data_IF_193270406789
#
_entry.id   IF_193270406789
#
_cell.length_a   1.000
_cell.length_b   1.000
_cell.length_c   1.000
_cell.angle_alpha   90.00
_cell.angle_beta   90.00
_cell.angle_gamma   90.00
#
_symmetry.space_group_name_H-M   'P 1'
#
loop_
_entity.id
_entity.type
_entity.pdbx_description
1 polymer ?
#
# COMPACT_ATOMS: atom_id res chain seq x y z
N UNK A 1 21.75 -8.97 10.21
CA UNK A 1 21.44 -8.09 11.16
C UNK A 1 22.98 -7.34 11.33
N UNK A 2 22.83 -6.33 11.02
CA UNK A 2 24.32 -5.54 11.25
C UNK A 2 24.54 -5.14 13.01
N UNK A 3 24.10 -5.60 13.52
CA UNK A 3 24.28 -5.59 15.36
C UNK A 3 23.55 -4.15 15.88
N UNK A 4 23.39 -3.29 14.92
CA UNK A 4 22.87 -1.86 15.29
C UNK A 4 21.42 -1.71 15.54
N UNK A 5 20.85 -2.13 14.66
CA UNK A 5 19.72 -2.04 14.46
C UNK A 5 18.82 -3.31 14.90
N UNK A 6 18.65 -3.33 16.22
CA UNK A 6 17.87 -4.39 16.77
C UNK A 6 16.59 -5.08 15.96
N UNK A 7 15.67 -4.12 15.32
CA UNK A 7 14.56 -4.50 14.76
C UNK A 7 14.58 -5.16 13.11
N UNK A 8 16.05 -5.11 12.48
CA UNK A 8 16.29 -5.82 11.25
C UNK A 8 16.44 -7.37 12.16
N UNK A 9 15.74 -8.15 11.24
CA UNK A 9 15.95 -9.39 11.13
C UNK A 9 16.33 -10.39 10.08
N UNK A 10 16.86 -11.00 10.13
CA UNK A 10 17.72 -12.16 9.14
C UNK A 10 16.90 -13.06 8.75
N UNK A 11 15.78 -12.83 7.75
CA UNK A 11 14.72 -13.46 6.84
C UNK A 11 15.10 -13.37 5.51
N UNK A 12 15.52 -14.92 5.07
CA UNK A 12 15.97 -14.82 3.84
C UNK A 12 14.87 -14.05 2.42
N UNK A 13 15.23 -13.50 1.92
CA UNK A 13 14.56 -13.15 0.71
C UNK A 13 13.98 -14.27 -0.25
N UNK A 14 13.40 -14.73 -0.60
CA UNK A 14 13.28 -16.10 -1.75
C UNK A 14 12.30 -15.31 -2.80
N UNK A 15 13.00 -15.27 -3.71
CA UNK A 15 12.58 -14.72 -5.36
C UNK A 15 13.28 -15.85 -6.78
N UNK A 16 12.81 -16.48 -7.39
CA UNK A 16 11.06 -16.23 -7.64
C UNK A 16 10.69 -16.90 -6.46
N UNK A 17 9.15 -16.69 -5.86
CA UNK A 17 8.14 -17.88 -5.17
C UNK A 17 8.48 -19.13 -5.42
N UNK A 18 9.01 -20.01 -4.62
CA UNK A 18 8.99 -21.81 -4.78
C UNK A 18 8.22 -22.10 -4.95
N UNK A 19 6.86 -21.93 -4.57
CA UNK A 19 5.60 -22.54 -4.82
C UNK A 19 4.56 -22.61 -6.50
N UNK A 20 5.87 -21.05 -6.93
CA UNK A 20 4.60 -20.90 -8.35
C UNK A 20 3.17 -20.23 -7.89
N UNK A 21 2.98 -19.29 -8.91
CA UNK A 21 1.78 -18.17 -8.34
C UNK A 21 0.41 -19.09 -8.49
N UNK A 22 0.15 -20.22 -9.43
CA UNK A 22 -0.94 -21.42 -9.10
C UNK A 22 -1.20 -21.96 -7.94
N UNK A 23 -0.33 -21.92 -6.62
CA UNK A 23 -0.33 -22.53 -5.97
C UNK A 23 -0.68 -21.35 -4.56
N UNK A 24 -0.67 -20.24 -4.87
CA UNK A 24 -0.98 -19.09 -4.14
C UNK A 24 -2.42 -19.10 -3.74
N UNK A 25 -2.73 -18.78 -2.61
CA UNK A 25 -4.23 -18.68 -2.40
C UNK A 25 -4.43 -17.06 -2.85
N UNK A 26 -4.82 -16.32 -3.63
CA UNK A 26 -4.87 -15.41 -3.69
C UNK A 26 -6.38 -14.75 -3.42
N UNK A 27 -6.24 -13.27 -2.46
CA UNK A 27 -7.62 -12.68 -1.90
C UNK A 27 -7.78 -11.73 -2.81
N UNK A 28 -9.47 -11.21 -2.85
CA UNK A 28 -9.27 -10.03 -3.75
C UNK A 28 -10.46 -9.19 -3.03
N UNK A 29 -9.62 -7.54 -2.29
CA UNK A 29 -11.24 -6.98 -1.53
C UNK A 29 -12.23 -6.55 -2.28
N UNK A 30 -13.12 -7.26 -2.35
CA UNK A 30 -14.39 -7.38 -2.89
C UNK A 30 -15.21 -6.26 -2.93
N UNK A 31 -15.48 -5.77 -1.85
CA UNK A 31 -15.77 -4.69 -1.25
C UNK A 31 -15.29 -2.84 -2.52
N UNK A 32 -14.08 -3.40 -2.45
CA UNK A 32 -12.98 -2.67 -3.61
C UNK A 32 -13.13 -2.61 -4.74
N UNK A 33 -13.94 -3.74 -5.33
CA UNK A 33 -13.98 -3.59 -6.58
C UNK A 33 -15.28 -3.84 -7.17
N UNK A 34 -16.20 -3.85 -6.08
CA UNK A 34 -17.85 -3.46 -6.61
C UNK A 34 -18.55 -2.05 -6.69
N UNK A 35 -17.72 -1.13 -5.76
CA UNK A 35 -18.21 0.16 -5.55
C UNK A 35 -17.03 1.23 -6.77
N UNK A 36 -17.88 1.78 -7.17
CA UNK A 36 -17.53 3.27 -7.57
C UNK A 36 -17.42 4.58 -7.55
N UNK A 37 -18.09 4.04 -6.24
CA UNK A 37 -18.34 5.58 -5.08
C UNK A 37 -17.08 6.17 -4.33
N UNK A 38 -16.24 5.26 -4.03
CA UNK A 38 -15.05 5.46 -2.91
C UNK A 38 -14.02 5.90 -3.63
N UNK A 39 -14.08 7.23 -4.81
CA UNK A 39 -12.73 7.71 -5.20
C UNK A 39 -12.29 9.00 -4.57
N UNK A 40 -11.51 8.63 -3.64
CA UNK A 40 -10.78 10.06 -2.48
C UNK A 40 -9.51 10.22 -3.69
N UNK A 41 -9.78 10.35 -4.65
CA UNK A 41 -8.49 10.91 -5.14
C UNK A 41 -9.49 11.22 -6.85
N UNK A 42 -10.55 11.28 -7.22
CA UNK A 42 -11.12 11.70 -8.70
C UNK A 42 -10.67 10.87 -9.44
N UNK A 43 -10.61 9.49 -9.57
CA UNK A 43 -11.22 8.21 -9.89
C UNK A 43 -12.06 8.21 -10.97
N UNK A 44 -11.90 8.03 -11.98
CA UNK A 44 -13.26 8.45 -12.68
C UNK A 44 -13.53 6.98 -12.74
N UNK A 45 -14.98 6.65 -13.62
CA UNK A 45 -15.13 4.90 -14.03
C UNK A 45 -14.45 4.42 -14.53
N UNK A 46 -13.62 4.74 -15.25
CA UNK A 46 -12.86 3.87 -16.36
C UNK A 46 -11.61 3.69 -15.18
N UNK A 47 -11.56 3.83 -14.36
CA UNK A 47 -10.16 3.31 -13.45
C UNK A 47 -11.01 2.52 -12.52
N UNK A 48 -12.38 2.21 -12.57
CA UNK A 48 -13.11 1.06 -12.05
C UNK A 48 -13.04 -0.35 -12.83
N UNK A 49 -13.31 0.16 -14.05
CA UNK A 49 -13.15 -0.97 -15.52
C UNK A 49 -11.61 -1.38 -15.53
N UNK A 50 -10.51 -0.40 -15.23
CA UNK A 50 -9.45 -1.15 -15.50
C UNK A 50 -9.21 -2.03 -13.74
N UNK A 51 -9.87 -1.88 -12.73
CA UNK A 51 -9.90 -2.69 -11.75
C UNK A 51 -10.17 -4.19 -11.76
N UNK A 52 -11.25 -3.79 -12.22
CA UNK A 52 -12.33 -5.30 -12.59
C UNK A 52 -11.65 -5.94 -13.74
N UNK A 53 -11.03 -5.27 -14.85
CA UNK A 53 -10.15 -6.12 -15.82
C UNK A 53 -9.06 -6.50 -15.19
N UNK A 54 -8.47 -5.71 -14.03
CA UNK A 54 -7.06 -6.98 -13.66
C UNK A 54 -7.89 -8.30 -12.51
N UNK A 55 -8.70 -8.06 -12.46
CA UNK A 55 -8.86 -9.59 -12.38
C UNK A 55 -9.51 -10.63 -12.83
N UNK A 56 -9.80 -9.91 -14.04
CA UNK A 56 -10.44 -11.03 -14.97
C UNK A 56 -9.00 -11.59 -16.21
N UNK A 57 -8.07 -10.60 -15.94
CA UNK A 57 -7.14 -11.59 -16.71
C UNK A 57 -6.19 -12.09 -15.46
N UNK A 58 -6.05 -12.29 -14.67
CA UNK A 58 -5.28 -13.14 -13.42
C UNK A 58 -6.43 -14.76 -13.32
N UNK A 59 -7.63 -14.03 -13.73
CA UNK A 59 -8.47 -15.22 -14.06
C UNK A 59 -8.55 -16.53 -15.28
N UNK A 60 -8.12 -15.46 -16.30
CA UNK A 60 -7.27 -15.86 -17.67
C UNK A 60 -6.70 -17.00 -17.58
N UNK A 61 -5.45 -16.01 -16.67
CA UNK A 61 -4.39 -17.31 -16.34
C UNK A 61 -4.54 -18.30 -15.57
N UNK A 62 -5.96 -18.91 -15.29
CA UNK A 62 -6.01 -20.11 -14.55
C UNK A 62 -6.02 -19.82 -13.03
N UNK A 63 -5.82 -18.43 -12.21
CA UNK A 63 -5.56 -18.22 -10.91
C UNK A 63 -6.80 -18.53 -10.54
N UNK A 64 -7.44 -19.20 -9.08
CA UNK A 64 -8.11 -19.15 -8.46
C UNK A 64 -8.13 -17.93 -7.52
N UNK A 65 -9.19 -16.80 -7.54
CA UNK A 65 -9.41 -15.59 -6.83
C UNK A 65 -10.34 -15.56 -5.32
N UNK A 66 -9.88 -15.36 -4.47
CA UNK A 66 -10.45 -15.97 -3.03
C UNK A 66 -11.45 -14.43 -2.38
N UNK A 67 -12.75 -14.05 -2.95
CA UNK A 67 -13.20 -12.81 -2.05
C UNK A 67 -12.96 -12.63 -0.66
N UNK A 68 -12.34 -11.48 -0.16
CA UNK A 68 -12.12 -11.10 1.18
C UNK A 68 -12.49 -9.93 1.37
N UNK A 69 -12.76 -9.67 2.80
CA UNK A 69 -13.12 -8.50 2.94
C UNK A 69 -11.67 -8.10 4.35
N UNK A 70 -11.76 -6.83 4.38
CA UNK A 70 -10.11 -6.41 4.93
C UNK A 70 -10.68 -6.20 6.86
N UNK A 71 -10.21 -6.35 7.72
CA UNK A 71 -10.88 -6.69 9.09
C UNK A 71 -11.11 -4.87 8.79
N UNK A 72 -12.48 -4.78 9.82
CA UNK A 72 -12.96 -3.53 10.50
C UNK A 72 -12.19 -3.05 11.26
N UNK A 73 -11.39 -2.08 11.46
CA UNK A 73 -10.68 -1.32 12.07
C UNK A 73 -10.80 0.23 11.78
N UNK A 74 -10.43 1.18 13.37
CA UNK A 74 -10.36 2.71 12.61
C UNK A 74 -9.05 3.04 12.97
N UNK A 75 -8.44 2.39 11.16
CA UNK A 75 -7.20 2.48 11.00
C UNK A 75 -6.81 4.33 10.63
N UNK A 76 -7.96 4.69 10.22
CA UNK A 76 -7.47 6.11 9.63
C UNK A 76 -7.62 6.74 11.40
N UNK A 77 -7.36 6.54 12.32
CA UNK A 77 -7.53 7.05 13.81
C UNK A 77 -5.84 7.07 14.46
N UNK A 78 -5.10 6.21 13.33
CA UNK A 78 -3.88 6.09 13.60
C UNK A 78 -3.20 7.01 13.07
N UNK A 79 -3.55 7.86 11.72
CA UNK A 79 -2.57 8.11 10.99
C UNK A 79 -1.86 9.46 11.76
N UNK A 80 -1.68 9.88 12.69
CA UNK A 80 -0.58 10.79 13.45
C UNK A 80 0.40 10.00 14.02
N UNK A 81 0.09 8.71 13.95
CA UNK A 81 1.67 7.74 14.48
C UNK A 81 2.91 8.48 13.69
N UNK A 82 2.40 8.49 11.94
CA UNK A 82 3.71 9.00 11.34
C UNK A 82 3.82 10.37 11.29
N UNK A 83 2.58 11.12 11.75
CA UNK A 83 3.42 12.57 11.81
C UNK A 83 4.09 12.58 13.11
N UNK A 84 4.03 11.35 14.19
CA UNK A 84 4.90 12.12 15.49
C UNK A 84 6.49 11.40 14.85
N UNK A 85 6.55 10.26 14.33
CA UNK A 85 7.18 9.60 13.56
C UNK A 85 8.47 10.40 12.72
N UNK A 86 7.21 11.14 11.99
CA UNK A 86 7.97 11.58 11.02
C UNK A 86 8.90 13.25 11.58
N UNK A 87 8.47 13.91 12.49
CA UNK A 87 8.95 14.79 13.58
C UNK A 87 9.61 14.56 14.22
N UNK A 88 10.01 13.71 14.49
CA UNK A 88 10.61 13.05 15.28
C UNK A 88 12.17 12.21 14.49
N UNK A 89 12.20 12.08 13.02
CA UNK A 89 13.03 11.48 12.24
C UNK A 89 13.70 12.75 11.53
N UNK A 90 12.57 14.02 11.46
CA UNK A 90 13.47 15.08 10.86
C UNK A 90 13.67 16.40 12.27
N UNK A 91 13.60 16.17 13.13
CA UNK A 91 14.10 16.93 14.39
C UNK A 91 15.17 17.91 13.98
N UNK A 92 15.95 17.57 13.72
CA UNK A 92 17.57 18.25 13.16
C UNK A 92 16.67 19.70 12.50
N UNK A 93 16.10 19.38 11.69
CA UNK A 93 15.85 20.23 10.21
C UNK A 93 14.61 21.21 10.66
N UNK A 94 13.66 20.79 11.70
CA UNK A 94 12.89 22.06 12.17
C UNK A 94 13.40 22.82 13.23
N UNK A 95 14.27 22.31 14.49
CA UNK A 95 15.26 22.55 15.24
C UNK A 95 16.49 23.62 14.38
N UNK A 96 16.60 23.83 13.95
CA UNK A 96 17.97 23.91 12.62
C UNK A 96 17.03 25.60 11.79
N UNK A 97 15.56 25.48 11.70
CA UNK A 97 14.98 26.03 10.80
C UNK A 97 15.13 26.12 9.48
N UNK A 98 15.80 24.53 9.16
CA UNK A 98 15.59 24.24 7.78
C UNK A 98 14.38 23.66 6.71
N UNK A 99 13.65 23.90 7.48
CA UNK A 99 12.47 23.40 7.17
C UNK A 99 11.61 24.91 6.26
N UNK A 100 11.99 25.91 6.50
CA UNK A 100 12.11 26.86 6.30
C UNK A 100 12.26 27.40 4.53
N UNK A 101 12.76 26.48 4.26
CA UNK A 101 13.43 26.11 2.80
C UNK A 101 12.41 25.34 2.07
N UNK A 102 11.54 24.21 2.70
CA UNK A 102 11.01 23.37 1.94
C UNK A 102 10.02 24.32 0.76
N UNK A 103 10.09 23.49 -0.26
CA UNK A 103 8.87 24.76 -1.39
C UNK A 103 7.21 24.43 -0.59
N UNK A 104 6.49 24.11 -0.18
CA UNK A 104 5.54 24.30 -0.01
C UNK A 104 5.48 24.01 1.87
N UNK A 105 4.51 25.46 1.88
CA UNK A 105 4.87 26.07 3.23
C UNK A 105 3.09 26.23 4.16
N UNK A 106 2.05 25.33 3.07
CA UNK A 106 0.69 25.75 3.55
C UNK A 106 -0.01 24.81 4.79
N UNK A 107 -0.91 25.07 5.55
CA UNK A 107 -1.22 24.03 6.66
C UNK A 107 -0.75 23.33 6.59
N UNK A 108 -1.61 22.43 5.09
CA UNK A 108 -0.89 20.73 5.78
C UNK A 108 0.29 20.66 5.40
N UNK A 109 1.30 20.75 5.08
CA UNK A 109 2.61 20.78 4.66
C UNK A 109 3.42 20.13 5.97
N UNK A 110 4.77 19.23 5.34
CA UNK A 110 5.48 18.83 6.23
C UNK A 110 6.33 20.25 7.53
N UNK A 111 6.06 20.72 7.23
CA UNK A 111 7.09 21.68 7.93
C UNK A 111 6.03 21.89 9.11
N UNK A 112 4.58 22.22 8.84
CA UNK A 112 3.59 22.75 10.00
C UNK A 112 3.29 21.04 10.53
N UNK A 113 3.17 20.10 9.87
CA UNK A 113 2.80 18.72 10.42
C UNK A 113 4.75 18.36 11.36
N UNK A 114 5.01 18.98 10.97
CA UNK A 114 6.40 18.60 12.00
C UNK A 114 6.13 19.35 13.10
N UNK A 115 5.88 20.55 12.88
CA UNK A 115 5.77 21.72 13.94
C UNK A 115 4.46 21.43 14.90
N UNK A 116 3.58 21.05 14.74
CA UNK A 116 2.08 20.69 15.45
C UNK A 116 2.29 19.26 15.73
N UNK A 117 2.71 18.05 14.97
CA UNK A 117 3.15 17.07 15.92
C UNK A 117 3.98 17.23 17.33
N UNK A 118 4.90 18.19 17.50
CA UNK A 118 5.52 17.83 18.76
C UNK A 118 4.00 18.40 19.94
N UNK A 119 3.14 18.56 19.37
CA UNK A 119 2.01 18.96 20.80
C UNK A 119 1.12 17.60 20.96
N UNK A 120 1.38 16.30 20.40
CA UNK A 120 1.28 14.82 20.38
C UNK A 120 1.43 14.48 21.87
N UNK A 121 0.49 14.29 22.74
CA UNK A 121 0.92 14.02 24.11
C UNK A 121 1.63 12.41 24.05
N UNK A 122 2.52 11.46 24.85
CA UNK A 122 3.51 10.76 24.86
C UNK A 122 2.35 9.56 24.97
N UNK A 123 1.73 9.59 25.95
CA UNK A 123 0.25 8.56 25.95
C UNK A 123 -0.56 8.14 25.45
N UNK A 124 -0.89 9.15 23.88
CA UNK A 124 -1.87 8.99 23.19
C UNK A 124 -0.95 8.44 21.64
N UNK A 125 0.08 8.45 21.96
CA UNK A 125 1.05 8.30 20.44
C UNK A 125 1.24 6.17 21.12
N UNK A 126 1.51 6.06 22.75
CA UNK A 126 1.88 4.69 23.19
C UNK A 126 0.52 3.67 23.02
N UNK A 127 -0.83 4.50 23.20
CA UNK A 127 -2.00 3.87 23.42
C UNK A 127 -2.64 3.39 21.45
N UNK A 128 -1.69 4.74 20.86
CA UNK A 128 -1.87 4.22 19.07
C UNK A 128 -1.16 3.17 18.34
N UNK A 129 0.04 2.91 19.09
CA UNK A 129 0.58 1.88 19.13
C UNK A 129 0.61 0.62 19.55
N UNK A 130 -0.21 0.47 21.03
CA UNK A 130 -0.83 -0.46 21.35
C UNK A 130 -2.20 -0.92 20.47
N UNK A 131 -2.97 0.23 19.61
CA UNK A 131 -3.73 0.11 19.09
C UNK A 131 -3.35 -0.81 18.12
N UNK A 132 -2.23 -0.36 17.06
CA UNK A 132 -1.62 -1.04 16.14
C UNK A 132 -1.33 -2.31 16.33
N UNK A 133 -1.00 -2.72 17.60
CA UNK A 133 -0.56 -4.30 17.72
C UNK A 133 -1.78 -4.71 17.32
N UNK A 134 -2.92 -4.35 17.58
CA UNK A 134 -4.32 -5.06 17.74
C UNK A 134 -4.45 -5.05 16.23
N UNK A 135 -4.43 -4.32 15.38
CA UNK A 135 -4.22 -4.29 13.70
C UNK A 135 -3.78 -5.66 13.18
N UNK A 136 -2.41 -5.31 13.56
CA UNK A 136 -1.21 -6.03 13.20
C UNK A 136 -1.76 -7.44 13.68
N UNK A 137 -2.40 -8.04 14.64
CA UNK A 137 -2.95 -9.26 14.56
C UNK A 137 -4.12 -9.48 14.02
N UNK A 138 -4.82 -8.65 13.85
CA UNK A 138 -5.90 -9.23 12.63
C UNK A 138 -5.77 -9.01 11.58
N UNK A 139 -4.50 -8.44 10.97
CA UNK A 139 -3.99 -8.62 9.42
C UNK A 139 -3.43 -9.86 9.57
N UNK A 140 -2.75 -10.44 10.94
CA UNK A 140 -1.97 -11.67 10.75
C UNK A 140 -3.13 -13.24 10.37
N UNK A 141 -4.16 -12.86 11.13
CA UNK A 141 -5.24 -13.82 10.90
C UNK A 141 -5.97 -14.05 9.61
N UNK A 142 -6.37 -12.53 9.22
CA UNK A 142 -6.58 -12.51 7.59
C UNK A 142 -5.50 -13.37 7.14
N UNK A 143 -4.15 -13.13 6.67
CA UNK A 143 -3.06 -13.60 6.20
C UNK A 143 -2.78 -15.08 6.06
N UNK A 144 -3.29 -15.49 7.62
CA UNK A 144 -3.41 -16.93 7.57
C UNK A 144 -4.20 -17.57 6.48
N UNK A 145 -5.03 -17.42 6.14
CA UNK A 145 -6.18 -17.85 4.73
C UNK A 145 -5.50 -17.37 3.34
N UNK A 146 -4.88 -16.32 3.09
CA UNK A 146 -4.45 -16.27 1.96
C UNK A 146 -2.77 -15.50 2.08
N UNK A 147 -2.22 -15.78 0.76
CA UNK A 147 -0.76 -15.73 0.61
C UNK A 147 -0.55 -14.07 -0.02
N UNK A 148 -1.30 -13.50 -1.44
CA UNK A 148 -1.24 -12.57 -1.47
C UNK A 148 -2.57 -11.67 -1.29
N UNK A 149 -3.19 -10.58 -1.39
CA UNK A 149 -4.47 -9.86 -1.77
C UNK A 149 -4.01 -9.19 -2.73
N UNK A 150 -5.40 -8.55 -3.36
CA UNK A 150 -5.48 -7.29 -4.81
C UNK A 150 -6.59 -6.56 -4.03
N UNK A 151 -5.93 -5.51 -4.07
CA UNK A 151 -6.74 -4.36 -4.18
C UNK A 151 -6.72 -3.27 -5.50
N UNK A 152 -7.59 -2.01 -5.66
CA UNK A 152 -6.88 -1.00 -6.34
C UNK A 152 -5.88 0.05 -5.34
N UNK A 153 -5.45 0.45 -5.85
CA UNK A 153 -4.42 1.59 -5.32
C UNK A 153 -5.30 2.52 -5.15
N UNK A 154 -4.92 2.97 -4.18
CA UNK A 154 -5.68 4.25 -3.08
C UNK A 154 -7.23 3.70 -2.53
N UNK A 155 -7.57 2.64 -3.16
CA UNK A 155 -9.01 2.56 -2.03
C UNK A 155 -8.91 1.95 -0.36
N UNK A 156 -10.01 3.05 -0.06
CA UNK A 156 -10.21 3.37 1.53
C UNK A 156 -8.92 3.55 2.30
N UNK A 157 -8.37 2.47 3.45
CA UNK A 157 -7.12 3.02 4.22
C UNK A 157 -6.21 2.05 4.12
N UNK A 158 -6.47 1.57 3.34
CA UNK A 158 -5.66 0.02 2.30
C UNK A 158 -3.48 0.90 2.90
N UNK A 159 -3.60 1.93 2.12
CA UNK A 159 -1.73 2.16 2.03
C UNK A 159 -1.22 2.69 3.54
N UNK A 160 -2.66 2.93 4.17
CA UNK A 160 -2.31 3.77 5.60
C UNK A 160 -2.23 2.16 6.78
N UNK A 161 -2.85 1.61 6.23
CA UNK A 161 -3.26 -0.16 6.97
C UNK A 161 -1.82 -0.88 6.58
N UNK A 162 -1.38 -0.82 5.50
CA UNK A 162 0.48 -1.82 5.17
C UNK A 162 1.38 -0.83 5.65
N UNK A 163 1.46 0.19 6.14
CA UNK A 163 2.11 0.86 6.12
C UNK A 163 2.28 1.17 8.13
N UNK A 164 0.85 1.14 8.60
CA UNK A 164 0.87 0.68 9.92
C UNK A 164 1.89 -1.01 10.25
N UNK A 165 1.05 -1.36 9.70
CA UNK A 165 1.24 -2.62 9.71
C UNK A 165 2.87 -3.73 9.22
N UNK A 166 3.32 -3.15 7.98
CA UNK A 166 4.45 -3.33 7.47
C UNK A 166 4.26 -4.45 6.05
N UNK A 167 2.88 -4.67 6.04
CA UNK A 167 2.63 -5.94 5.07
C UNK A 167 3.62 -4.96 3.41
N UNK A 168 4.31 -6.02 2.88
CA UNK A 168 4.69 -5.28 1.43
C UNK A 168 3.58 -5.57 0.43
N UNK A 169 4.16 -4.57 -0.02
CA UNK A 169 2.60 -4.46 -1.47
C UNK A 169 3.85 -3.83 -2.74
N UNK A 170 3.33 -4.55 -3.79
CA UNK A 170 3.88 -4.55 -4.98
C UNK A 170 2.91 -3.36 -6.06
N UNK A 171 2.90 -2.07 -6.31
CA UNK A 171 2.07 -1.74 -7.33
C UNK A 171 2.39 -1.67 -8.81
N UNK A 172 1.72 -2.17 -9.31
CA UNK A 172 1.47 -2.07 -11.01
C UNK A 172 0.71 -1.36 -11.78
N UNK A 173 1.28 -1.12 -13.11
CA UNK A 173 0.19 0.06 -13.87
C UNK A 173 -1.26 -1.44 -14.18
N UNK A 174 -2.31 -0.43 -14.60
CA UNK A 174 -3.41 -1.48 -14.69
C UNK A 174 -4.32 -0.86 -16.29
N UNK A 175 -3.29 0.18 -16.55
CA UNK A 175 -4.16 1.00 -17.75
C UNK A 175 -4.17 2.77 -17.49
N UNK A 176 -4.76 3.14 -18.65
CA UNK A 176 -5.43 4.97 -18.24
C UNK A 176 -6.76 4.92 -17.91
N UNK A 177 -6.47 5.98 -17.33
CA UNK A 177 -8.08 6.57 -16.83
C UNK A 177 -8.85 7.48 -18.16
N UNK A 178 -9.80 7.86 -18.45
CA UNK A 178 -10.55 8.99 -19.47
C UNK A 178 -9.78 10.31 -19.56
N UNK A 179 -8.69 10.33 -18.58
CA UNK A 179 -7.88 11.26 -18.84
C UNK A 179 -6.21 11.58 -19.40
N UNK A 180 -6.61 10.20 -19.70
CA UNK A 180 -4.67 9.68 -19.79
C UNK A 180 -3.64 9.55 -18.87
N UNK A 181 -4.49 9.74 -17.56
CA UNK A 181 -3.77 9.31 -16.35
C UNK A 181 -3.37 7.52 -16.55
N UNK A 182 -2.16 7.19 -15.38
CA UNK A 182 -1.89 6.11 -15.12
C UNK A 182 -2.38 5.25 -13.68
N UNK A 183 -3.69 4.47 -14.13
CA UNK A 183 -3.86 3.59 -13.07
C UNK A 183 -3.19 2.62 -12.47
N UNK A 184 -3.22 2.07 -11.38
CA UNK A 184 -2.71 1.22 -10.94
C UNK A 184 -3.07 0.17 -10.01
N UNK A 185 -2.88 -1.07 -9.94
CA UNK A 185 -3.39 -2.50 -8.72
C UNK A 185 -2.49 -2.18 -8.18
N UNK A 186 -2.46 -2.85 -7.16
CA UNK A 186 -1.98 -3.42 -5.33
C UNK A 186 -1.98 -4.67 -5.14
N UNK A 187 -0.89 -5.71 -5.00
CA UNK A 187 -0.39 -6.96 -4.51
C UNK A 187 0.06 -6.59 -3.00
N UNK A 188 -0.37 -7.02 -2.17
CA UNK A 188 -0.18 -7.07 -0.68
C UNK A 188 0.12 -8.29 -0.43
N UNK A 189 1.38 -8.90 -0.27
CA UNK A 189 1.82 -9.86 0.58
C UNK A 189 1.93 -10.21 2.26
N UNK A 190 1.95 -11.30 2.72
CA UNK A 190 1.80 -11.27 4.24
C UNK A 190 3.34 -10.74 4.60
N UNK A 191 3.98 -10.78 5.58
CA UNK A 191 4.83 -10.29 6.32
C UNK A 191 6.51 -10.94 5.76
N UNK A 192 6.91 -10.76 5.50
CA UNK A 192 8.19 -10.98 4.54
C UNK A 192 8.05 -12.02 3.47
N UNK A 193 6.58 -12.04 3.09
CA UNK A 193 6.10 -12.56 1.75
C UNK A 193 6.09 -11.84 0.39
N UNK A 194 7.33 -11.14 0.43
CA UNK A 194 7.59 -10.07 -0.56
C UNK A 194 7.63 -11.12 -2.22
N UNK A 195 8.21 -11.94 -2.10
CA UNK A 195 8.45 -12.76 -3.17
C UNK A 195 7.45 -13.57 -3.48
N UNK A 196 6.06 -13.81 -2.93
CA UNK A 196 4.80 -14.07 -3.53
C UNK A 196 4.18 -12.90 -4.08
N UNK A 197 4.19 -11.72 -3.50
CA UNK A 197 3.52 -10.41 -4.17
C UNK A 197 4.03 -10.01 -5.60
N UNK A 198 5.65 -9.79 -5.42
CA UNK A 198 6.41 -9.62 -6.77
C UNK A 198 6.35 -11.11 -7.44
N UNK A 199 6.30 -12.16 -7.61
CA UNK A 199 5.77 -13.32 -8.64
C UNK A 199 4.34 -12.99 -9.38
N UNK A 200 3.55 -12.87 -8.44
CA UNK A 200 1.85 -12.21 -8.36
C UNK A 200 2.11 -11.31 -9.69
N UNK A 201 2.51 -10.20 -9.20
CA UNK A 201 2.29 -9.10 -9.70
C UNK A 201 3.33 -9.15 -11.39
N UNK A 202 4.50 -9.67 -11.34
CA UNK A 202 5.49 -9.53 -12.80
C UNK A 202 4.33 -10.87 -13.93
N UNK A 203 3.75 -11.82 -13.28
CA UNK A 203 3.14 -12.58 -13.96
C UNK A 203 1.84 -11.87 -14.76
N UNK A 204 1.17 -10.77 -13.46
CA UNK A 204 0.26 -9.93 -14.06
C UNK A 204 0.62 -9.17 -15.38
N UNK A 205 1.98 -8.63 -14.56
CA UNK A 205 2.67 -6.92 -15.56
C UNK A 205 2.92 -8.14 -16.78
N UNK A 206 3.59 -9.05 -16.94
CA UNK A 206 4.23 -9.72 -18.32
C UNK A 206 3.15 -10.01 -18.99
N UNK A 207 1.53 -10.34 -18.74
CA UNK A 207 -0.05 -10.97 -19.38
C UNK A 207 -0.28 -9.43 -19.83
N UNK A 208 0.05 -7.85 -19.70
CA UNK A 208 -0.75 -7.07 -19.39
C UNK A 208 0.09 -5.67 -20.63
N UNK A 209 1.53 -6.14 -20.14
CA UNK A 209 2.08 -5.19 -20.72
C UNK A 209 2.53 -3.68 -20.78
N UNK A 210 1.18 -3.51 -19.21
CA UNK A 210 0.74 -1.63 -19.24
C UNK A 210 2.12 -1.02 -18.68
N UNK A 211 3.52 -1.82 -18.32
CA UNK A 211 4.43 -1.27 -18.01
C UNK A 211 5.41 -0.74 -19.16
N UNK A 212 5.40 -1.25 -20.45
CA UNK A 212 5.41 -0.35 -21.78
C UNK A 212 5.02 0.79 -22.14
N UNK A 213 3.82 0.77 -21.53
CA UNK A 213 2.92 2.49 -22.42
C UNK A 213 3.10 3.15 -21.60
N UNK A 214 3.49 4.56 -22.22
CA UNK A 214 3.53 5.86 -21.79
C UNK A 214 2.10 6.65 -21.82
N UNK A 215 1.66 7.29 -20.49
CA UNK A 215 0.74 8.15 -21.22
C UNK A 215 0.42 9.07 -22.31
N UNK A 216 -0.69 9.44 -22.72
CA UNK A 216 -0.63 10.09 -24.18
C UNK A 216 -0.14 11.26 -24.53
N UNK A 217 0.00 12.03 -23.49
CA UNK A 217 0.87 13.47 -23.30
C UNK A 217 2.63 13.12 -23.14
N UNK A 218 3.21 11.95 -22.85
CA UNK A 218 4.45 11.84 -22.36
C UNK A 218 5.17 11.03 -23.95
N UNK A 219 4.47 10.89 -25.30
CA UNK A 219 5.41 10.52 -26.06
C UNK A 219 6.90 10.62 -26.21
N UNK A 220 7.48 9.54 -25.97
CA UNK A 220 9.01 9.57 -26.36
C UNK A 220 8.97 9.50 -27.34
N UNK A 221 9.49 10.56 -28.84
CA UNK A 221 10.44 10.24 -30.09
C UNK A 221 11.43 9.51 -30.35
#
# INVERSE_FOLDING_TARGET
SDEIDRTVRDVPFIYPSKQGIRKLRIGYVESAFLDSSVSNDGMSATSVENDKASLEVLQSMGLNLIPIELPDFPTQSLSFVLEAEAAAAFDELTRTNKDDKMVRQVQNAWPNVFRGARFIPAVEYINANRARALLNQKMAELMETIDVYLIPSFYGDNLLRTNLTGHPCVVVPNGFNDKGRPTSISFIGGLYGEGNALALAKAYQEATEWHKQYPPNFKVN
#
